data_IF_462004370632
#
_entry.id   IF_462004370632
#
_cell.length_a   1.000
_cell.length_b   1.000
_cell.length_c   1.000
_cell.angle_alpha   90.00
_cell.angle_beta   90.00
_cell.angle_gamma   90.00
#
_symmetry.space_group_name_H-M   'P 1'
#
loop_
_entity.id
_entity.type
_entity.pdbx_description
1 polymer ?
#
# COMPACT_ATOMS: atom_id res chain seq x y z
N UNK A 1 -24.86 0.21 17.60
CA UNK A 1 -23.61 -0.26 16.35
C UNK A 1 -22.52 -1.44 16.72
N UNK A 2 -21.59 -1.30 17.59
CA UNK A 2 -20.73 -2.69 17.42
C UNK A 2 -21.61 -3.81 17.57
N UNK A 3 -22.36 -3.85 18.21
CA UNK A 3 -23.41 -5.51 18.13
C UNK A 3 -23.89 -5.60 17.04
N UNK A 4 -24.58 -5.06 16.43
CA UNK A 4 -25.43 -4.68 15.46
C UNK A 4 -24.08 -5.12 13.61
N UNK A 5 -23.12 -4.83 14.12
CA UNK A 5 -21.88 -4.95 13.15
C UNK A 5 -21.77 -6.85 13.29
N UNK A 6 -21.40 -7.23 14.55
CA UNK A 6 -21.46 -8.51 14.89
C UNK A 6 -22.23 -9.32 14.40
N UNK A 7 -23.36 -9.22 14.59
CA UNK A 7 -24.48 -10.02 14.28
C UNK A 7 -24.62 -9.86 12.80
N UNK A 8 -24.60 -8.89 12.13
CA UNK A 8 -24.23 -8.85 10.45
C UNK A 8 -23.11 -9.53 10.10
N UNK A 9 -22.80 -9.40 10.52
CA UNK A 9 -21.00 -10.75 10.40
C UNK A 9 -21.17 -12.14 10.77
N UNK A 10 -22.42 -12.73 11.92
CA UNK A 10 -22.28 -13.82 12.52
C UNK A 10 -23.32 -13.94 11.27
N UNK A 11 -24.24 -13.31 10.72
CA UNK A 11 -25.11 -13.39 9.82
C UNK A 11 -24.81 -14.07 8.50
N UNK A 12 -23.61 -13.76 7.78
CA UNK A 12 -22.95 -14.28 6.77
C UNK A 12 -22.26 -15.26 6.66
N UNK A 13 -22.73 -16.29 5.91
CA UNK A 13 -21.31 -17.21 5.88
C UNK A 13 -20.58 -16.72 4.57
N UNK A 14 -19.42 -16.31 5.05
CA UNK A 14 -18.51 -15.73 3.61
C UNK A 14 -18.54 -16.74 2.41
N UNK A 15 -18.04 -18.07 2.89
CA UNK A 15 -17.86 -19.03 1.58
C UNK A 15 -19.06 -19.21 0.37
N UNK A 16 -20.06 -18.70 0.59
CA UNK A 16 -21.73 -19.00 0.56
C UNK A 16 -22.02 -17.37 -0.42
N UNK A 17 -21.23 -16.34 -0.02
CA UNK A 17 -21.66 -14.88 -0.14
C UNK A 17 -21.13 -14.78 -1.76
N UNK A 18 -22.30 -13.99 -2.00
CA UNK A 18 -22.23 -14.00 -4.30
C UNK A 18 -22.03 -13.06 -4.22
N UNK A 19 -21.89 -12.00 -5.48
CA UNK A 19 -22.26 -10.91 -5.97
C UNK A 19 -23.76 -10.23 -6.00
N UNK A 20 -24.45 -11.09 -6.10
CA UNK A 20 -26.19 -10.96 -6.11
C UNK A 20 -26.29 -10.83 -4.39
N UNK A 21 -25.84 -11.54 -3.62
CA UNK A 21 -25.80 -10.86 -1.87
C UNK A 21 -25.51 -9.85 -1.98
N UNK A 22 -24.41 -9.13 -2.34
CA UNK A 22 -23.80 -7.71 -2.23
C UNK A 22 -24.86 -7.06 -2.64
N UNK A 23 -25.13 -6.99 -3.46
CA UNK A 23 -26.53 -6.18 -4.76
C UNK A 23 -27.49 -6.31 -4.01
N UNK A 24 -28.35 -7.16 -3.00
CA UNK A 24 -29.51 -7.17 -1.98
C UNK A 24 -29.15 -6.34 -1.03
N UNK A 25 -27.71 -6.39 -0.71
CA UNK A 25 -27.21 -5.34 0.67
C UNK A 25 -27.29 -4.26 0.61
N UNK A 26 -26.23 -3.75 -0.46
CA UNK A 26 -26.84 -2.30 -1.46
C UNK A 26 -27.73 -2.14 -1.20
N UNK A 27 -28.72 -2.22 -2.35
CA UNK A 27 -30.12 -1.91 -1.96
C UNK A 27 -30.98 -1.69 -0.95
N UNK A 28 -30.65 -2.40 0.22
CA UNK A 28 -31.19 -2.50 1.51
C UNK A 28 -30.61 -1.28 1.71
N UNK A 29 -29.39 -0.89 1.94
CA UNK A 29 -28.99 0.19 2.69
C UNK A 29 -29.46 1.29 1.84
N UNK A 30 -29.35 1.44 0.38
CA UNK A 30 -29.88 2.61 -0.32
C UNK A 30 -31.40 3.16 0.21
N UNK A 31 -31.74 1.91 0.33
CA UNK A 31 -33.29 2.11 0.75
C UNK A 31 -33.46 2.64 2.17
N UNK A 32 -32.56 2.21 2.83
CA UNK A 32 -32.61 2.86 4.05
C UNK A 32 -32.37 4.09 4.13
N UNK A 33 -31.54 4.59 3.65
CA UNK A 33 -30.48 5.73 3.59
C UNK A 33 -31.79 7.11 2.99
N UNK A 34 -32.59 6.46 1.72
CA UNK A 34 -33.61 7.51 1.28
C UNK A 34 -34.71 6.94 1.73
N UNK A 35 -35.12 6.49 2.97
CA UNK A 35 -36.77 6.36 3.29
C UNK A 35 -37.18 7.83 3.89
N UNK A 36 -35.83 8.83 3.96
CA UNK A 36 -36.25 10.06 4.93
C UNK A 36 -36.71 11.03 3.77
N UNK A 37 -36.74 12.26 4.14
CA UNK A 37 -36.83 13.29 3.34
C UNK A 37 -35.47 14.60 2.30
N UNK A 38 -34.81 13.61 2.67
CA UNK A 38 -33.42 13.59 1.55
C UNK A 38 -32.83 12.41 0.97
N UNK A 39 -32.71 12.37 -0.37
CA UNK A 39 -31.94 11.74 -1.03
C UNK A 39 -30.49 12.03 -0.71
N UNK A 40 -29.93 10.42 -0.89
CA UNK A 40 -28.48 10.36 -0.77
C UNK A 40 -28.31 9.33 -1.15
N UNK A 41 -27.02 9.90 -1.73
CA UNK A 41 -26.18 8.84 -2.94
C UNK A 41 -25.00 8.00 -2.20
N UNK A 42 -24.70 6.97 -2.72
CA UNK A 42 -23.89 5.80 -1.59
C UNK A 42 -22.52 5.62 -2.60
N UNK A 43 -21.65 5.98 -2.21
CA UNK A 43 -20.42 5.59 -2.33
C UNK A 43 -19.68 4.71 -1.92
N UNK A 44 -19.32 3.79 -2.81
CA UNK A 44 -18.12 2.62 -2.35
C UNK A 44 -16.80 2.90 -2.31
N UNK A 45 -16.10 2.61 -1.31
CA UNK A 45 -14.33 2.84 -1.49
C UNK A 45 -13.95 1.40 -1.51
N UNK A 46 -13.21 1.15 -2.10
CA UNK A 46 -12.38 -0.40 -2.36
C UNK A 46 -10.62 0.07 -2.20
N UNK A 47 -10.34 -0.03 -0.82
CA UNK A 47 -8.73 0.26 -0.64
C UNK A 47 -8.21 -0.92 -1.17
N UNK A 48 -6.81 -0.84 -1.75
CA UNK A 48 -5.95 -1.76 -2.28
C UNK A 48 -6.58 -2.84 -2.84
N UNK A 49 -7.49 -3.09 -4.05
CA UNK A 49 -7.96 -3.68 -4.69
C UNK A 49 -7.01 -4.72 -5.23
N UNK A 50 -5.97 -3.95 -5.71
CA UNK A 50 -5.12 -5.07 -6.85
C UNK A 50 -3.99 -6.03 -5.95
N UNK A 51 -4.27 -6.16 -4.30
CA UNK A 51 -3.44 -6.40 -3.36
C UNK A 51 -4.98 -7.88 -3.36
N UNK A 52 -5.55 -7.08 -3.23
CA UNK A 52 -7.17 -8.44 -3.30
C UNK A 52 -6.66 -9.37 -4.87
N UNK A 53 -6.87 -8.76 -5.87
CA UNK A 53 -6.80 -9.62 -7.16
C UNK A 53 -5.31 -10.49 -7.06
N UNK A 54 -3.83 -9.72 -7.00
CA UNK A 54 -2.78 -10.13 -7.18
C UNK A 54 -2.48 -10.69 -8.16
N UNK A 55 -2.11 -12.05 -8.44
CA UNK A 55 -1.60 -12.86 -9.77
C UNK A 55 -2.68 -13.74 -10.01
N UNK A 56 -4.31 -13.71 -9.31
CA UNK A 56 -5.07 -14.75 -9.57
C UNK A 56 -6.32 -14.45 -9.92
N UNK A 57 -6.36 -14.98 -11.09
CA UNK A 57 -7.40 -14.67 -12.12
C UNK A 57 -8.66 -15.57 -11.87
N UNK A 58 -8.58 -16.26 -10.85
CA UNK A 58 -10.06 -16.53 -10.13
C UNK A 58 -10.91 -15.42 -10.19
N UNK A 59 -9.42 -14.84 -8.95
CA UNK A 59 -10.18 -13.21 -8.25
C UNK A 59 -10.45 -12.26 -8.79
N UNK A 60 -9.54 -12.12 -9.70
CA UNK A 60 -9.86 -11.24 -11.43
C UNK A 60 -11.62 -11.52 -11.22
N UNK A 61 -11.88 -12.81 -12.09
CA UNK A 61 -13.05 -12.62 -12.41
C UNK A 61 -14.11 -12.60 -11.23
N UNK A 62 -13.90 -12.73 -10.01
CA UNK A 62 -14.93 -12.57 -8.66
C UNK A 62 -15.05 -11.47 -8.68
N UNK A 63 -13.93 -10.61 -8.53
CA UNK A 63 -14.39 -8.75 -8.53
C UNK A 63 -15.27 -8.29 -9.95
N UNK A 64 -14.89 -8.53 -11.24
CA UNK A 64 -15.41 -8.60 -12.14
C UNK A 64 -16.54 -8.66 -12.01
N UNK A 65 -17.25 -9.97 -11.84
CA UNK A 65 -18.61 -10.32 -11.95
C UNK A 65 -19.22 -9.66 -10.82
N UNK A 66 -18.53 -9.15 -9.63
CA UNK A 66 -18.97 -8.41 -8.63
C UNK A 66 -19.78 -6.97 -9.14
N UNK A 67 -18.41 -6.49 -9.53
CA UNK A 67 -18.90 -5.03 -10.37
C UNK A 67 -19.96 -5.03 -11.28
N UNK A 68 -19.94 -5.89 -12.19
CA UNK A 68 -20.97 -6.10 -13.11
C UNK A 68 -22.65 -6.65 -12.25
N UNK A 69 -22.33 -7.02 -11.06
CA UNK A 69 -23.78 -6.98 -10.72
C UNK A 69 -24.11 -5.79 -9.99
N UNK A 70 -23.51 -5.09 -9.76
CA UNK A 70 -23.40 -3.75 -8.72
C UNK A 70 -23.50 -2.90 -9.87
N UNK A 71 -22.93 -2.89 -10.93
CA UNK A 71 -23.85 -2.33 -12.38
C UNK A 71 -24.79 -2.37 -12.89
N UNK A 72 -25.49 -3.54 -12.84
CA UNK A 72 -27.01 -3.92 -13.65
C UNK A 72 -27.91 -3.96 -12.42
N UNK A 73 -27.28 -3.94 -11.23
CA UNK A 73 -28.40 -3.64 -9.98
C UNK A 73 -28.43 -1.50 -9.19
N UNK A 74 -27.49 -1.73 -8.11
CA UNK A 74 -28.10 -0.82 -7.73
C UNK A 74 -26.76 0.59 -7.97
N UNK A 75 -26.36 0.10 -9.16
CA UNK A 75 -25.29 0.86 -9.74
C UNK A 75 -24.47 2.03 -8.83
N UNK A 76 -24.33 1.80 -7.62
CA UNK A 76 -23.69 2.73 -6.76
C UNK A 76 -22.18 3.06 -7.44
N UNK A 77 -21.58 4.70 -6.69
CA UNK A 77 -20.23 5.09 -7.01
C UNK A 77 -19.30 4.36 -6.74
N UNK A 78 -18.55 3.38 -7.59
CA UNK A 78 -17.61 2.76 -6.69
C UNK A 78 -16.38 2.93 -6.89
N UNK A 79 -15.41 3.41 -6.12
CA UNK A 79 -13.87 4.27 -6.06
C UNK A 79 -13.09 3.14 -5.54
N UNK A 80 -11.90 2.58 -6.24
CA UNK A 80 -10.70 1.61 -6.22
C UNK A 80 -9.69 2.51 -6.33
N UNK A 81 -8.87 1.90 -5.26
CA UNK A 81 -7.55 2.22 -5.10
C UNK A 81 -6.73 0.58 -5.03
N UNK A 82 -5.55 1.20 -5.65
CA UNK A 82 -4.57 -0.04 -5.42
C UNK A 82 -3.20 0.52 -5.92
N UNK A 83 -2.04 -0.46 -5.57
CA UNK A 83 -0.45 0.54 -5.70
C UNK A 83 -0.01 -0.26 -7.22
N UNK A 84 -1.17 -1.60 -7.80
CA UNK A 84 -0.33 -1.50 -9.43
C UNK A 84 -2.12 -1.32 -10.01
N UNK A 85 -1.45 -1.08 -11.11
CA UNK A 85 -2.64 -0.70 -12.46
C UNK A 85 -3.63 -1.95 -12.50
N UNK A 86 -4.99 -1.55 -12.79
CA UNK A 86 -5.68 -2.68 -12.53
C UNK A 86 -6.20 -2.93 -14.04
N UNK A 87 -6.33 -1.78 -15.21
CA UNK A 87 -5.61 -2.53 -16.66
C UNK A 87 -5.23 -3.46 -16.72
N UNK A 88 -3.56 -3.12 -16.49
CA UNK A 88 -2.34 -4.17 -16.30
C UNK A 88 -2.68 -5.27 -16.40
N UNK A 89 -3.16 -5.43 -14.81
CA UNK A 89 -3.30 -6.31 -14.13
C UNK A 89 -4.57 -7.69 -14.84
N UNK A 90 -5.04 -7.06 -15.37
CA UNK A 90 -6.55 -7.48 -16.21
C UNK A 90 -5.84 -8.11 -17.56
N UNK A 91 -5.06 -7.29 -18.42
CA UNK A 91 -4.50 -7.63 -19.63
C UNK A 91 -3.66 -8.49 -19.57
N UNK A 92 -2.62 -8.97 -18.60
CA UNK A 92 -1.96 -10.08 -17.88
C UNK A 92 -2.79 -11.43 -17.90
N UNK A 93 -3.63 -11.27 -16.65
CA UNK A 93 -5.12 -12.16 -16.38
C UNK A 93 -6.05 -12.62 -17.44
N UNK A 94 -6.15 -12.18 -17.98
CA UNK A 94 -7.65 -12.51 -19.10
C UNK A 94 -7.51 -11.76 -20.30
N UNK A 95 -6.60 -10.71 -20.49
CA UNK A 95 -6.50 -10.37 -22.43
C UNK A 95 -7.20 -9.11 -21.97
N UNK A 96 -6.91 -8.11 -22.65
CA UNK A 96 -7.25 -6.64 -23.12
C UNK A 96 -8.83 -6.47 -23.26
N UNK A 97 -9.37 -5.95 -22.23
CA UNK A 97 -10.80 -5.25 -21.91
C UNK A 97 -11.08 -4.55 -23.29
N UNK A 98 -12.06 -4.56 -23.78
CA UNK A 98 -13.19 -3.40 -24.79
C UNK A 98 -12.82 -2.52 -24.40
N UNK A 99 -13.03 -1.15 -25.22
CA UNK A 99 -12.48 -0.14 -24.94
C UNK A 99 -13.69 0.60 -23.91
N UNK A 100 -14.75 0.32 -23.83
CA UNK A 100 -16.05 0.61 -23.07
C UNK A 100 -15.78 -0.03 -21.50
N UNK A 101 -14.58 -0.83 -21.31
CA UNK A 101 -14.65 -1.54 -19.94
C UNK A 101 -14.05 -0.34 -18.78
N UNK A 102 -14.67 -0.35 -17.40
CA UNK A 102 -14.58 0.53 -16.07
C UNK A 102 -13.33 0.50 -15.80
N UNK A 103 -12.48 -0.42 -16.28
CA UNK A 103 -10.96 -0.30 -16.16
C UNK A 103 -10.67 0.82 -16.71
N UNK A 104 -10.93 1.43 -17.79
CA UNK A 104 -10.32 2.35 -18.41
C UNK A 104 -10.27 4.04 -17.73
N UNK A 105 -11.16 3.56 -16.85
CA UNK A 105 -11.40 5.38 -15.91
C UNK A 105 -10.01 5.18 -15.29
N UNK A 106 -8.94 4.15 -14.76
CA UNK A 106 -8.21 4.42 -14.15
C UNK A 106 -7.37 5.81 -13.89
N UNK A 107 -7.14 6.50 -13.19
CA UNK A 107 -6.27 7.37 -12.95
C UNK A 107 -5.06 7.47 -12.45
N UNK A 108 -3.47 6.94 -12.94
CA UNK A 108 -2.51 7.02 -12.28
C UNK A 108 -2.64 8.17 -11.52
N UNK A 109 -2.10 8.14 -10.29
CA UNK A 109 -1.56 9.38 -9.26
C UNK A 109 -0.38 9.10 -9.26
N UNK A 110 0.49 10.42 -9.29
CA UNK A 110 1.75 10.62 -8.97
C UNK A 110 1.85 10.22 -7.64
N UNK A 111 2.65 9.57 -7.35
CA UNK A 111 3.15 8.87 -5.78
C UNK A 111 3.90 10.21 -5.24
N UNK A 112 2.59 11.02 -4.28
CA UNK A 112 3.32 12.11 -3.41
C UNK A 112 4.67 11.03 -2.37
N UNK A 113 5.71 11.41 -2.61
CA UNK A 113 7.05 11.35 -1.60
C UNK A 113 6.27 10.43 0.01
N UNK A 114 6.12 9.71 0.36
CA UNK A 114 5.81 9.35 1.69
C UNK A 114 6.43 9.91 2.62
N UNK A 115 7.88 10.73 2.39
CA UNK A 115 8.62 11.43 3.03
C UNK A 115 7.88 13.15 3.18
N UNK A 116 7.71 13.68 1.63
CA UNK A 116 7.56 14.53 1.70
C UNK A 116 5.74 14.06 2.33
N UNK A 117 5.17 14.00 2.22
CA UNK A 117 3.23 13.84 3.24
C UNK A 117 4.03 14.16 4.82
N UNK A 118 4.67 12.67 4.65
CA UNK A 118 4.89 13.00 6.60
C UNK A 118 5.50 13.66 7.11
N UNK A 119 6.64 14.43 6.30
CA UNK A 119 7.18 15.82 6.37
C UNK A 119 5.97 16.98 6.61
N UNK A 120 5.37 17.28 5.61
CA UNK A 120 4.31 18.25 5.27
C UNK A 120 3.30 18.22 6.71
N UNK A 121 3.18 16.96 7.23
CA UNK A 121 1.94 16.61 8.17
C UNK A 121 2.56 16.80 9.69
N UNK A 122 4.24 16.62 9.61
CA UNK A 122 4.79 16.76 11.13
C UNK A 122 4.83 18.07 11.46
N UNK A 123 5.70 18.86 10.46
CA UNK A 123 5.55 20.47 10.13
C UNK A 123 4.05 20.86 10.90
N UNK A 124 3.59 20.56 10.44
CA UNK A 124 2.22 21.18 10.56
C UNK A 124 1.45 20.87 12.17
N UNK A 125 1.83 19.81 12.44
CA UNK A 125 2.30 19.73 14.05
C UNK A 125 3.12 20.32 14.91
N UNK A 126 4.31 20.92 14.56
CA UNK A 126 5.19 21.47 14.90
C UNK A 126 4.68 23.10 15.73
N UNK A 127 5.82 23.69 16.47
CA UNK A 127 5.30 24.80 16.58
C UNK A 127 6.03 25.96 15.16
N UNK A 128 5.56 27.08 15.22
CA UNK A 128 6.45 27.72 13.80
C UNK A 128 7.50 27.63 14.34
N UNK A 129 8.30 28.12 15.32
CA UNK A 129 9.60 28.27 14.80
C UNK A 129 10.42 26.51 15.05
N UNK A 130 9.74 25.70 15.37
CA UNK A 130 10.16 24.08 14.86
C UNK A 130 9.92 23.67 13.53
N UNK A 131 8.84 24.54 12.66
CA UNK A 131 8.68 24.10 11.25
C UNK A 131 9.68 25.11 10.48
N UNK A 132 10.28 26.32 11.11
CA UNK A 132 11.48 26.60 10.39
C UNK A 132 12.50 26.25 10.45
N UNK A 133 12.66 25.82 11.11
CA UNK A 133 14.30 24.94 11.92
C UNK A 133 14.45 23.92 10.62
N UNK A 134 13.58 23.00 10.92
CA UNK A 134 13.24 21.43 10.14
C UNK A 134 13.52 22.21 8.70
N UNK A 135 12.68 23.22 8.17
CA UNK A 135 12.68 24.02 6.54
C UNK A 135 14.63 24.14 6.05
N UNK A 136 14.40 24.72 7.21
CA UNK A 136 16.47 25.54 7.00
C UNK A 136 16.83 24.39 7.25
N UNK A 137 17.21 23.06 7.87
CA UNK A 137 17.53 21.98 7.88
C UNK A 137 17.45 21.30 6.88
N UNK A 138 16.76 21.11 6.24
CA UNK A 138 16.44 20.42 4.81
C UNK A 138 17.10 21.06 3.76
N UNK A 139 16.92 22.22 3.72
CA UNK A 139 17.10 23.06 2.73
C UNK A 139 18.66 23.04 2.68
N UNK A 140 19.53 22.90 3.52
CA UNK A 140 21.05 22.64 4.01
C UNK A 140 21.31 21.39 3.69
N UNK A 141 20.43 20.25 3.42
CA UNK A 141 21.16 18.72 3.17
C UNK A 141 21.27 18.85 1.99
N UNK A 142 22.66 18.28 1.83
CA UNK A 142 22.76 17.84 0.38
C UNK A 142 22.13 17.11 -0.53
N UNK A 143 21.74 17.38 -2.00
CA UNK A 143 20.78 16.76 -2.94
C UNK A 143 20.96 15.16 -2.78
N UNK A 144 20.15 14.43 -2.15
CA UNK A 144 20.20 12.92 -1.84
C UNK A 144 19.76 12.44 -3.17
N UNK A 145 19.45 13.23 -3.83
CA UNK A 145 18.88 12.19 -5.28
C UNK A 145 19.74 11.38 -5.54
N UNK A 146 19.67 10.02 -5.62
CA UNK A 146 20.71 9.63 -6.06
C UNK A 146 19.94 9.11 -7.45
N UNK A 147 21.64 10.46 -7.90
CA UNK A 147 21.67 10.15 -9.50
C UNK A 147 21.86 8.64 -10.00
N UNK A 148 20.28 9.01 -10.90
CA UNK A 148 19.90 7.47 -11.18
C UNK A 148 20.46 6.56 -12.36
N UNK A 149 21.42 6.05 -12.25
CA UNK A 149 21.84 4.23 -13.03
C UNK A 149 23.23 5.14 -13.70
N UNK A 150 23.78 5.75 -13.19
CA UNK A 150 25.26 5.38 -13.50
C UNK A 150 25.20 4.14 -13.46
N UNK A 151 26.06 3.39 -14.36
CA UNK A 151 26.89 2.65 -14.69
C UNK A 151 27.59 2.13 -13.32
N UNK A 152 27.68 1.31 -12.38
CA UNK A 152 28.60 1.18 -11.60
C UNK A 152 29.91 0.42 -12.45
N UNK A 153 30.85 1.17 -13.25
CA UNK A 153 32.01 1.03 -13.68
C UNK A 153 32.79 0.78 -12.37
N UNK A 154 32.86 -0.77 -12.51
CA UNK A 154 33.77 -1.01 -11.37
C UNK A 154 35.14 0.08 -11.56
N UNK A 155 36.14 0.39 -10.50
CA UNK A 155 37.07 1.69 -10.84
C UNK A 155 38.17 0.59 -10.48
N UNK A 156 37.90 -0.70 -10.23
CA UNK A 156 38.93 -1.45 -10.62
C UNK A 156 38.73 -2.19 -11.75
N UNK A 157 40.30 -2.26 -12.87
CA UNK A 157 40.04 -3.26 -14.11
C UNK A 157 39.93 -4.83 -13.69
N UNK A 158 39.71 -4.97 -12.43
CA UNK A 158 39.42 -7.09 -12.40
C UNK A 158 37.88 -7.10 -11.45
N UNK A 159 37.04 -7.07 -11.90
CA UNK A 159 35.92 -7.03 -11.06
C UNK A 159 35.54 -7.68 -10.43
N UNK A 160 36.39 -9.52 -11.24
CA UNK A 160 36.13 -10.54 -10.04
C UNK A 160 37.40 -10.39 -9.20
N UNK A 161 38.46 -9.86 -8.67
CA UNK A 161 39.17 -9.80 -7.77
C UNK A 161 38.44 -8.73 -6.87
N UNK A 162 37.36 -7.68 -7.68
CA UNK A 162 37.43 -7.05 -6.29
C UNK A 162 35.80 -6.97 -5.96
N UNK A 163 35.46 -8.08 -6.47
CA UNK A 163 34.47 -8.82 -5.46
C UNK A 163 34.58 -9.76 -4.07
N UNK A 164 33.13 -8.48 -3.33
CA UNK A 164 34.23 -8.64 -2.08
C UNK A 164 33.68 -9.99 -1.45
N UNK A 165 32.90 -10.73 -2.27
CA UNK A 165 31.81 -12.15 -1.66
C UNK A 165 32.12 -13.16 -2.17
N UNK A 166 32.79 -14.18 -1.57
CA UNK A 166 32.60 -15.60 -2.09
C UNK A 166 31.61 -15.92 -2.36
N UNK A 167 31.87 -17.47 -3.28
CA UNK A 167 30.92 -18.13 -3.49
C UNK A 167 29.74 -18.81 -2.48
N UNK A 168 30.00 -18.86 -1.22
CA UNK A 168 28.84 -18.57 0.09
C UNK A 168 28.57 -17.51 0.48
N UNK A 169 28.89 -16.21 0.38
CA UNK A 169 29.22 -15.39 1.28
C UNK A 169 27.74 -14.51 1.10
N UNK A 170 26.70 -14.78 -0.02
CA UNK A 170 25.97 -13.93 -0.83
C UNK A 170 24.68 -14.69 0.04
N UNK A 171 25.08 -16.29 -0.12
CA UNK A 171 23.71 -17.06 0.59
C UNK A 171 23.93 -17.30 2.18
N UNK A 172 25.21 -16.99 2.96
CA UNK A 172 24.99 -16.58 3.77
C UNK A 172 24.79 -15.53 4.66
N UNK A 173 25.18 -14.31 4.15
CA UNK A 173 24.30 -13.17 4.33
C UNK A 173 22.84 -13.44 4.46
N UNK A 174 22.22 -13.95 3.14
CA UNK A 174 20.51 -13.87 3.27
C UNK A 174 19.99 -14.85 4.40
N UNK A 175 20.93 -15.47 4.77
CA UNK A 175 20.52 -16.73 5.90
C UNK A 175 20.43 -15.91 7.14
N UNK A 176 21.42 -15.48 7.23
CA UNK A 176 21.70 -14.30 9.02
C UNK A 176 20.97 -13.33 8.93
N UNK A 177 20.51 -12.55 7.68
CA UNK A 177 19.63 -12.04 7.93
C UNK A 177 18.23 -12.47 7.78
N UNK A 178 18.40 -13.04 7.18
CA UNK A 178 16.72 -13.93 7.65
C UNK A 178 16.61 -14.50 9.24
N UNK A 179 17.25 -15.37 9.40
CA UNK A 179 17.36 -15.32 10.51
C UNK A 179 17.67 -14.19 11.64
N UNK A 180 17.98 -13.17 11.79
CA UNK A 180 17.97 -11.71 12.40
C UNK A 180 16.91 -12.02 12.61
N UNK A 181 15.57 -12.30 11.13
CA UNK A 181 14.32 -11.61 10.79
C UNK A 181 13.17 -12.18 11.80
N UNK A 182 13.67 -13.54 11.98
CA UNK A 182 12.94 -14.65 12.37
C UNK A 182 12.31 -14.97 13.83
N UNK A 183 13.71 -14.07 14.31
CA UNK A 183 13.47 -13.81 15.86
C UNK A 183 12.14 -12.79 16.07
N UNK A 184 11.46 -12.44 14.94
CA UNK A 184 10.50 -11.50 15.39
C UNK A 184 8.91 -11.99 14.89
N UNK A 185 8.34 -13.42 15.35
CA UNK A 185 7.31 -13.87 14.95
C UNK A 185 6.98 -14.02 13.00
N UNK A 186 6.44 -15.00 13.13
CA UNK A 186 6.02 -16.08 11.75
C UNK A 186 4.62 -14.99 11.76
N UNK A 187 4.43 -14.20 10.15
CA UNK A 187 3.56 -14.08 8.87
C UNK A 187 4.23 -13.66 7.92
N UNK A 188 3.98 -14.00 6.94
CA UNK A 188 4.30 -13.85 4.94
C UNK A 188 4.66 -12.67 4.77
N UNK A 189 5.89 -13.20 3.97
CA UNK A 189 6.72 -12.72 3.01
C UNK A 189 6.22 -11.17 2.52
N UNK A 190 7.31 -10.51 2.32
CA UNK A 190 7.67 -8.90 1.78
C UNK A 190 7.22 -8.09 3.36
N UNK A 191 6.07 -8.11 3.85
CA UNK A 191 5.64 -7.60 4.99
C UNK A 191 6.67 -7.02 5.77
N UNK A 192 7.31 -8.45 6.55
CA UNK A 192 8.03 -8.51 7.64
C UNK A 192 9.43 -7.61 7.41
N UNK A 193 9.62 -7.06 6.38
CA UNK A 193 11.08 -6.50 5.85
C UNK A 193 10.89 -4.91 6.32
N UNK A 194 10.24 -3.89 5.88
CA UNK A 194 9.47 -2.50 6.40
C UNK A 194 9.40 -2.62 7.02
N UNK A 195 8.63 -3.51 8.51
CA UNK A 195 8.36 -3.41 9.70
C UNK A 195 9.86 -3.40 10.75
N UNK A 196 10.70 -4.81 9.92
CA UNK A 196 11.43 -4.64 10.99
C UNK A 196 12.62 -4.10 10.99
N UNK A 197 12.32 -2.95 9.76
CA UNK A 197 13.67 -1.59 9.47
C UNK A 197 13.02 -0.49 9.96
N UNK A 198 11.85 -0.17 10.24
CA UNK A 198 11.15 0.21 11.13
C UNK A 198 11.35 0.65 12.84
N UNK A 199 10.69 -0.86 13.21
CA UNK A 199 11.66 -1.34 14.70
C UNK A 199 13.03 -1.11 14.61
N UNK A 200 14.12 -1.29 13.96
CA UNK A 200 15.56 -1.02 14.24
C UNK A 200 15.41 0.67 14.18
N UNK A 201 14.97 1.43 13.30
CA UNK A 201 15.23 3.03 13.14
C UNK A 201 14.05 3.30 14.73
N UNK A 202 12.93 3.14 15.21
CA UNK A 202 12.59 3.25 16.23
C UNK A 202 13.71 2.81 17.56
N UNK A 203 14.41 1.44 17.69
CA UNK A 203 14.99 1.23 18.25
C UNK A 203 16.08 2.39 18.38
N UNK A 204 16.67 3.20 17.58
CA UNK A 204 17.89 4.13 17.19
C UNK A 204 17.53 5.26 17.61
N UNK A 205 16.23 5.64 17.71
CA UNK A 205 15.76 7.14 18.21
C UNK A 205 15.36 6.50 19.94
N UNK A 206 15.05 5.48 20.19
CA UNK A 206 14.77 5.03 21.53
C UNK A 206 15.84 4.66 22.67
N UNK A 207 16.49 3.67 21.90
CA UNK A 207 17.38 3.37 22.83
C UNK A 207 19.07 3.56 22.51
N UNK A 208 18.91 4.64 21.52
CA UNK A 208 20.44 5.13 21.60
C UNK A 208 20.18 6.62 21.39
N UNK A 209 19.01 7.14 21.65
CA UNK A 209 19.00 8.44 22.24
C UNK A 209 19.03 9.30 21.24
N UNK A 210 18.62 8.93 20.21
CA UNK A 210 19.20 10.17 18.90
C UNK A 210 17.44 11.21 19.19
N UNK A 211 16.60 10.49 19.59
CA UNK A 211 15.50 11.33 20.08
C UNK A 211 15.71 12.21 21.01
N UNK A 212 16.92 12.57 21.87
CA UNK A 212 17.35 13.54 22.28
C UNK A 212 18.56 14.08 21.84
N UNK A 213 18.88 14.15 20.57
CA UNK A 213 20.13 14.68 20.49
C UNK A 213 19.77 15.69 19.91
N UNK A 214 20.50 17.07 19.59
CA UNK A 214 19.90 18.17 18.75
C UNK A 214 19.92 17.40 16.94
N UNK A 215 19.16 18.45 16.64
CA UNK A 215 19.02 17.89 15.04
C UNK A 215 20.46 17.58 14.26
N UNK A 216 20.78 17.04 13.39
CA UNK A 216 21.85 17.13 12.72
C UNK A 216 23.27 16.51 13.63
N UNK A 217 22.96 15.90 14.80
CA UNK A 217 24.29 15.24 15.09
C UNK A 217 24.15 14.13 15.44
N UNK A 218 24.49 13.00 14.20
CA UNK A 218 24.83 11.72 14.16
C UNK A 218 25.14 11.08 15.68
#
# INVERSE_FOLDING_TARGET
VKSSIETAEEDVEPEAFDPEDLVARVETAIDALNGGRKQTELLLGLDEVALFVGDSRHRYREFEETMEALQRGPNPVVVTTGQYSLPDTRESLIGEPPEDHWTHQQVPLEGADTEIIVRKRWLQKSDPEGRERVESMVASMPDLSLHSYSSVTSADPDPIESYPFREYDLSLLRTVMQELITQGRSTDRDYIQGRALLVLVRSLFTKFGWASKEAGSL
#
